data_IF_557370921118
#
_entry.id   IF_557370921118
#
_cell.length_a   1.000
_cell.length_b   1.000
_cell.length_c   1.000
_cell.angle_alpha   90.00
_cell.angle_beta   90.00
_cell.angle_gamma   90.00
#
_symmetry.space_group_name_H-M   'P 1'
#
loop_
_entity.id
_entity.type
_entity.pdbx_description
1 polymer ?
#
# COMPACT_ATOMS: atom_id res chain seq x y z
N UNK A 1 -7.34 -15.72 -12.52
CA UNK A 1 -6.87 -15.44 -11.70
C UNK A 1 -6.68 -14.31 -12.17
N UNK A 2 -5.64 -13.03 -11.68
CA UNK A 2 -5.38 -11.76 -12.06
C UNK A 2 -3.90 -12.02 -12.62
N UNK A 3 -3.28 -13.51 -12.16
CA UNK A 3 -1.91 -13.20 -12.53
C UNK A 3 -1.71 -13.61 -14.36
N UNK A 4 -2.39 -14.25 -14.65
CA UNK A 4 -2.79 -14.74 -16.27
C UNK A 4 -2.82 -13.25 -17.68
N UNK A 5 -3.51 -12.11 -16.85
CA UNK A 5 -3.72 -11.36 -17.45
C UNK A 5 -2.09 -10.41 -17.48
N UNK A 6 -1.59 -10.54 -16.34
CA UNK A 6 -0.23 -9.40 -16.16
C UNK A 6 0.48 -10.09 -17.10
N UNK A 7 1.35 -11.23 -17.15
CA UNK A 7 1.99 -11.96 -18.33
C UNK A 7 2.14 -11.39 -19.04
N UNK A 8 0.84 -11.74 -20.02
CA UNK A 8 0.55 -11.05 -21.41
C UNK A 8 1.07 -9.90 -21.37
N UNK A 9 0.61 -8.90 -21.00
CA UNK A 9 0.73 -7.13 -21.19
C UNK A 9 2.63 -6.78 -20.68
N UNK A 10 3.23 -7.90 -19.37
CA UNK A 10 4.78 -7.52 -19.86
C UNK A 10 5.45 -8.18 -20.69
N UNK A 11 5.22 -9.61 -21.32
CA UNK A 11 5.64 -10.44 -22.43
C UNK A 11 5.75 -9.13 -23.68
N UNK A 12 4.02 -8.41 -24.09
CA UNK A 12 3.93 -7.58 -25.17
C UNK A 12 5.15 -6.33 -24.73
N UNK A 13 5.52 -5.74 -23.98
CA UNK A 13 6.30 -4.56 -23.40
C UNK A 13 7.85 -5.18 -23.54
N UNK A 14 7.96 -6.57 -24.09
CA UNK A 14 9.54 -7.19 -23.83
C UNK A 14 10.20 -6.79 -22.60
N UNK A 15 9.33 -7.06 -21.99
CA UNK A 15 10.52 -6.86 -20.18
C UNK A 15 10.42 -8.41 -19.82
N UNK A 16 11.20 -8.13 -19.68
CA UNK A 16 11.99 -9.72 -18.53
C UNK A 16 11.59 -9.51 -17.01
N UNK A 17 10.31 -10.07 -17.18
CA UNK A 17 9.61 -10.14 -15.67
C UNK A 17 9.43 -11.35 -15.01
N UNK A 18 10.03 -11.45 -14.09
CA UNK A 18 10.14 -13.00 -13.28
C UNK A 18 8.50 -13.19 -12.39
N UNK A 19 7.58 -13.75 -12.26
CA UNK A 19 6.41 -13.51 -11.65
C UNK A 19 6.05 -15.03 -10.66
N UNK A 20 5.89 -14.23 -9.73
CA UNK A 20 6.01 -15.61 -8.27
C UNK A 20 5.16 -15.13 -7.70
N UNK A 21 4.36 -16.15 -7.20
CA UNK A 21 2.89 -16.12 -6.27
C UNK A 21 3.44 -16.83 -4.96
N UNK A 22 3.78 -15.94 -4.16
CA UNK A 22 4.12 -17.10 -2.57
C UNK A 22 3.73 -15.99 -1.46
N UNK A 23 3.89 -16.42 -0.87
CA UNK A 23 3.77 -15.28 0.76
C UNK A 23 4.33 -14.22 1.33
N UNK A 24 4.14 -12.93 0.85
CA UNK A 24 4.98 -11.85 1.42
C UNK A 24 5.79 -11.69 2.79
N UNK A 25 5.18 -12.79 3.74
CA UNK A 25 5.18 -12.99 5.44
C UNK A 25 6.78 -13.99 5.15
N UNK A 26 6.63 -14.54 3.90
CA UNK A 26 7.92 -15.62 3.96
C UNK A 26 8.36 -15.78 2.62
N UNK A 27 9.19 -14.78 2.14
CA UNK A 27 9.41 -14.76 0.59
C UNK A 27 11.04 -15.97 0.51
N UNK A 28 10.58 -16.56 -1.04
CA UNK A 28 11.51 -17.88 -1.33
C UNK A 28 12.59 -16.96 -1.98
N UNK A 29 13.58 -15.82 -1.43
CA UNK A 29 14.24 -15.23 -2.32
C UNK A 29 15.49 -15.13 -1.22
N UNK A 30 16.53 -15.20 -1.34
CA UNK A 30 17.64 -14.97 -0.75
C UNK A 30 18.40 -13.90 0.04
N UNK A 31 18.87 -13.68 1.12
CA UNK A 31 19.63 -12.75 1.84
C UNK A 31 20.02 -12.02 1.16
N UNK A 32 19.67 -10.42 1.20
CA UNK A 32 20.80 -9.61 0.65
C UNK A 32 20.68 -9.45 -1.17
N UNK A 33 19.86 -9.96 -1.62
CA UNK A 33 19.66 -10.31 -3.41
C UNK A 33 18.90 -9.03 -4.29
N UNK A 34 18.31 -7.94 -3.66
CA UNK A 34 17.67 -6.99 -4.03
C UNK A 34 18.07 -5.64 -3.75
N UNK A 35 18.33 -4.44 -4.51
CA UNK A 35 18.85 -2.98 -4.48
C UNK A 35 17.68 -2.41 -3.87
N UNK A 36 16.47 -2.99 -4.49
CA UNK A 36 15.35 -2.32 -4.65
C UNK A 36 14.19 -3.19 -3.85
N UNK A 37 13.23 -2.73 -3.27
CA UNK A 37 11.90 -3.60 -2.89
C UNK A 37 10.91 -2.37 -3.32
N UNK A 38 10.13 -2.52 -3.67
CA UNK A 38 8.68 -1.59 -4.10
C UNK A 38 7.65 -2.22 -3.55
N UNK A 39 6.69 -1.93 -2.67
CA UNK A 39 5.37 -2.38 -2.12
C UNK A 39 4.31 -0.91 -2.39
N UNK A 40 3.31 -1.58 -2.86
CA UNK A 40 2.25 -0.69 -3.13
C UNK A 40 0.86 -1.03 -2.53
N UNK A 41 0.53 -0.17 -1.18
CA UNK A 41 -0.99 -0.90 -0.33
C UNK A 41 -1.06 -2.48 -0.30
N UNK A 42 0.49 -2.58 0.15
CA UNK A 42 0.35 -4.37 0.74
C UNK A 42 0.69 -4.50 1.88
N UNK A 43 0.98 -4.09 2.90
CA UNK A 43 1.71 -3.61 4.61
C UNK A 43 0.02 -3.78 5.09
N UNK A 44 -0.41 -2.80 4.72
CA UNK A 44 -1.63 -2.09 5.19
C UNK A 44 -2.39 -4.28 5.42
N UNK A 45 -2.80 -4.61 4.80
CA UNK A 45 -3.42 -6.21 4.91
C UNK A 45 -2.65 -7.33 5.42
N UNK A 46 -1.64 -7.09 5.82
CA UNK A 46 -0.79 -8.19 5.95
C UNK A 46 -0.15 -8.45 7.47
N UNK A 47 0.39 -9.35 7.86
CA UNK A 47 1.34 -8.92 9.49
C UNK A 47 3.05 -8.06 9.25
N UNK A 48 2.61 -6.95 9.20
CA UNK A 48 3.21 -5.61 9.04
C UNK A 48 4.46 -5.59 9.05
N UNK A 49 4.85 -6.24 10.82
CA UNK A 49 6.06 -6.26 11.33
C UNK A 49 7.21 -7.49 10.27
N UNK A 50 6.52 -8.48 10.09
CA UNK A 50 7.06 -9.94 9.64
C UNK A 50 7.32 -9.36 8.09
N UNK A 51 6.41 -8.72 7.15
CA UNK A 51 6.22 -8.52 5.80
C UNK A 51 7.61 -7.58 5.98
N UNK A 52 8.02 -6.39 6.45
CA UNK A 52 8.71 -5.23 6.73
C UNK A 52 10.27 -6.01 7.00
N UNK A 53 10.27 -6.89 8.50
CA UNK A 53 11.46 -7.97 7.99
C UNK A 53 11.84 -8.89 6.77
N UNK A 54 10.76 -9.14 6.60
CA UNK A 54 12.00 -10.01 5.29
C UNK A 54 12.11 -8.88 3.86
N UNK A 55 11.37 -8.17 3.88
CA UNK A 55 11.74 -7.26 2.86
C UNK A 55 13.25 -6.36 3.56
N UNK A 56 13.27 -5.77 4.59
CA UNK A 56 14.89 -6.10 5.12
C UNK A 56 16.17 -7.08 4.78
N UNK A 57 15.29 -8.32 5.04
CA UNK A 57 16.37 -9.56 4.95
C UNK A 57 16.61 -9.71 3.47
N UNK A 58 16.00 -9.77 2.66
CA UNK A 58 16.48 -9.49 1.07
C UNK A 58 16.82 -8.39 0.39
N UNK A 59 16.37 -7.73 0.90
CA UNK A 59 17.31 -6.10 0.36
C UNK A 59 19.18 -6.48 0.63
N UNK A 60 19.65 -6.24 0.15
CA UNK A 60 20.92 -6.05 -0.12
C UNK A 60 21.74 -4.57 1.36
N UNK A 61 22.75 -4.71 1.09
CA UNK A 61 23.43 -3.63 2.13
C UNK A 61 23.29 -2.14 1.49
N UNK A 62 22.57 -1.07 2.13
CA UNK A 62 22.11 0.66 1.49
C UNK A 62 21.27 0.14 0.21
N UNK A 63 20.58 -1.11 0.24
CA UNK A 63 19.71 -1.08 -0.35
C UNK A 63 18.38 -0.75 0.25
N UNK A 64 16.92 -0.11 -0.78
CA UNK A 64 15.86 0.69 -0.57
C UNK A 64 14.95 -0.20 -0.44
N UNK A 65 14.16 0.02 0.51
CA UNK A 65 12.32 -0.08 0.44
C UNK A 65 11.61 0.85 0.29
N UNK A 66 10.87 1.14 -0.64
CA UNK A 66 10.00 2.13 -0.79
C UNK A 66 8.43 1.38 -1.09
N UNK A 67 7.86 2.29 -0.16
CA UNK A 67 6.27 1.49 -0.12
C UNK A 67 5.26 3.10 -0.01
N UNK A 68 4.27 2.53 -0.65
CA UNK A 68 3.21 3.33 -0.65
C UNK A 68 2.08 2.77 0.22
N UNK A 69 1.73 3.64 1.14
CA UNK A 69 1.03 2.80 2.49
C UNK A 69 -0.16 4.05 2.94
N UNK A 70 -1.35 3.54 3.46
CA UNK A 70 -2.63 4.34 3.79
C UNK A 70 -1.96 4.88 4.80
N UNK A 71 -2.33 5.89 5.54
CA UNK A 71 -1.86 6.50 6.52
C UNK A 71 -3.67 7.20 7.40
N UNK A 72 -3.80 7.30 8.63
CA UNK A 72 -4.64 8.39 9.64
C UNK A 72 -3.63 9.74 9.81
N UNK A 73 -4.21 10.59 9.48
CA UNK A 73 -3.43 12.05 10.02
C UNK A 73 -3.47 11.75 11.72
N UNK A 74 -4.54 11.85 11.90
CA UNK A 74 -4.44 11.37 13.40
C UNK A 74 -5.36 10.37 14.04
N UNK A 75 -5.35 9.89 15.33
CA UNK A 75 -6.38 8.84 16.02
C UNK A 75 -7.95 9.93 15.54
N UNK A 76 -8.42 8.71 15.35
CA UNK A 76 -10.29 9.46 16.14
C UNK A 76 -10.80 8.39 16.74
N UNK A 77 -11.90 8.64 17.02
CA UNK A 77 -13.24 7.33 17.33
C UNK A 77 -12.81 6.46 17.30
N UNK A 78 -12.09 5.43 18.12
CA UNK A 78 -11.84 3.80 18.02
C UNK A 78 -12.44 2.86 17.22
N UNK A 79 -14.13 3.36 17.41
CA UNK A 79 -15.32 2.19 16.16
C UNK A 79 -15.34 2.93 15.20
N UNK A 80 -15.18 4.18 14.73
CA UNK A 80 -15.37 4.91 13.85
C UNK A 80 -13.84 4.58 12.93
N UNK A 81 -12.29 4.16 12.94
CA UNK A 81 -11.31 3.63 12.71
C UNK A 81 -11.43 2.04 12.61
N UNK A 82 -12.15 1.35 13.38
CA UNK A 82 -12.96 0.17 12.79
C UNK A 82 -13.49 -0.40 11.83
N UNK A 83 -14.40 0.50 11.84
CA UNK A 83 -15.31 0.32 10.66
C UNK A 83 -14.52 1.04 9.58
N UNK A 84 -13.64 1.74 9.48
CA UNK A 84 -12.52 1.87 8.27
C UNK A 84 -11.93 0.65 8.01
N UNK A 85 -11.36 0.15 9.23
CA UNK A 85 -10.64 -0.78 8.59
C UNK A 85 -11.20 -1.85 8.26
N UNK A 86 -12.14 -2.40 8.83
CA UNK A 86 -13.21 -3.33 8.08
C UNK A 86 -13.35 -3.12 7.04
N UNK A 87 -14.03 -1.83 6.53
CA UNK A 87 -14.28 -2.08 4.69
C UNK A 87 -13.20 -2.06 4.01
N UNK A 88 -11.99 -1.50 4.12
CA UNK A 88 -11.03 -2.04 3.60
C UNK A 88 -10.36 -3.17 3.34
N UNK A 89 -10.76 -4.18 4.57
CA UNK A 89 -9.79 -5.42 5.08
C UNK A 89 -8.42 -4.85 5.89
N UNK A 90 -8.18 -3.77 6.30
CA UNK A 90 -7.24 -3.97 7.10
C UNK A 90 -7.71 -4.36 8.44
N UNK A 91 -6.39 -4.62 9.16
CA UNK A 91 -6.19 -5.13 10.74
C UNK A 91 -6.34 -3.66 11.55
N UNK A 92 -5.68 -2.84 10.96
CA UNK A 92 -5.51 -1.01 11.57
C UNK A 92 -5.17 -0.06 11.11
N UNK A 93 -5.41 0.65 11.00
CA UNK A 93 -4.66 2.29 10.55
C UNK A 93 -3.93 2.72 11.92
N UNK A 94 -2.67 3.18 10.65
CA UNK A 94 -1.23 3.63 11.38
C UNK A 94 -1.56 5.25 11.02
N UNK A 95 -1.09 6.00 11.75
CA UNK A 95 -0.40 7.16 11.34
C UNK A 95 1.28 7.10 11.06
N UNK A 96 1.30 8.21 10.02
CA UNK A 96 2.61 8.56 9.45
C UNK A 96 3.88 8.43 10.69
N UNK A 97 4.10 8.52 12.20
CA UNK A 97 4.35 8.14 12.86
C UNK A 97 4.82 6.92 13.49
N UNK A 98 3.27 6.20 13.39
CA UNK A 98 3.44 4.34 13.50
C UNK A 98 4.49 3.79 12.60
N UNK A 99 4.00 4.68 11.26
CA UNK A 99 4.61 4.08 10.19
C UNK A 99 6.52 4.15 10.41
N UNK A 100 6.82 4.98 10.64
CA UNK A 100 8.02 4.93 10.47
C UNK A 100 9.06 4.30 12.04
N UNK A 101 7.88 4.13 13.22
CA UNK A 101 8.14 3.24 14.28
C UNK A 101 8.29 1.82 13.95
N UNK A 102 7.63 1.18 12.63
CA UNK A 102 7.45 -0.04 12.49
C UNK A 102 8.55 -0.34 11.61
N UNK A 103 9.14 0.79 10.45
CA UNK A 103 10.16 0.47 9.61
C UNK A 103 11.72 0.12 10.60
N UNK A 104 11.44 1.64 11.82
CA UNK A 104 12.73 1.72 12.73
C UNK A 104 12.90 0.65 13.36
N UNK A 105 12.04 -0.14 13.74
CA UNK A 105 12.35 -1.40 14.68
C UNK A 105 12.45 -2.59 14.04
N UNK A 106 12.42 -2.58 12.40
CA UNK A 106 12.73 -3.78 11.59
C UNK A 106 14.59 -3.43 11.19
N UNK A 107 15.11 -2.38 11.96
CA UNK A 107 16.05 -1.67 11.52
C UNK A 107 17.06 -0.72 10.41
N UNK A 108 15.77 -0.42 10.04
CA UNK A 108 15.83 0.74 8.99
C UNK A 108 16.99 2.00 9.41
N UNK A 109 17.84 2.38 9.11
CA UNK A 109 18.79 3.28 9.53
C UNK A 109 18.13 4.62 9.19
N UNK A 110 17.51 4.33 7.68
CA UNK A 110 16.74 6.10 7.67
C UNK A 110 15.17 5.64 6.85
N UNK A 111 14.40 6.37 7.68
CA UNK A 111 13.20 6.42 6.83
C UNK A 111 13.10 7.87 6.32
N UNK A 112 12.57 8.36 5.17
CA UNK A 112 11.97 9.09 4.89
C UNK A 112 10.78 9.07 3.81
N UNK A 113 9.81 10.53 4.39
CA UNK A 113 8.66 10.80 3.59
C UNK A 113 9.35 11.31 2.18
N UNK A 114 9.06 10.77 1.57
CA UNK A 114 9.20 11.29 0.09
C UNK A 114 7.94 11.88 -1.00
N UNK A 115 6.66 11.90 -0.10
CA UNK A 115 5.66 12.53 -0.96
C UNK A 115 4.46 11.81 -0.36
N UNK A 116 3.02 12.54 -0.71
CA UNK A 116 1.82 12.02 -0.01
C UNK A 116 0.69 13.20 0.36
N UNK A 117 0.07 12.36 0.89
CA UNK A 117 -0.87 14.04 1.44
C UNK A 117 -2.30 13.21 2.16
N UNK A 118 -3.47 14.43 2.67
CA UNK A 118 -4.36 14.13 2.45
C UNK A 118 -5.39 13.04 1.22
N UNK A 119 -6.40 12.76 1.24
CA UNK A 119 -7.35 12.52 0.32
C UNK A 119 -7.19 13.65 -0.06
N UNK A 120 -8.05 14.95 0.63
CA UNK A 120 -8.63 16.71 0.22
C UNK A 120 -7.27 17.41 -0.35
N UNK A 121 -5.83 16.74 -0.29
CA UNK A 121 -4.63 17.92 -0.58
C UNK A 121 -4.58 16.41 -1.90
N UNK A 122 -4.69 15.83 -2.38
CA UNK A 122 -4.31 14.96 -3.78
C UNK A 122 -5.42 14.86 -4.82
N UNK A 123 -6.35 15.20 -4.18
CA UNK A 123 -7.86 15.11 -5.17
C UNK A 123 -6.96 16.73 -5.68
N UNK A 124 -7.04 17.45 -5.08
CA UNK A 124 -6.69 18.93 -5.78
C UNK A 124 -5.69 18.84 -7.03
N UNK A 125 -5.06 17.46 -7.20
CA UNK A 125 -3.52 17.61 -7.72
C UNK A 125 -4.19 16.73 -9.25
N UNK A 126 -5.07 16.04 -9.57
CA UNK A 126 -5.65 15.47 -10.26
C UNK A 126 -6.90 16.20 -10.77
N UNK A 127 -6.46 16.86 -12.44
CA UNK A 127 -6.91 18.02 -12.82
C UNK A 127 -7.45 16.88 -14.29
N UNK A 128 -7.57 15.79 -14.54
CA UNK A 128 -8.51 15.11 -15.63
C UNK A 128 -8.73 13.59 -14.65
N UNK A 129 -9.65 13.26 -14.70
CA UNK A 129 -10.89 11.89 -14.24
C UNK A 129 -10.17 11.16 -15.25
N UNK A 130 -9.69 10.18 -14.88
CA UNK A 130 -9.46 8.91 -16.03
C UNK A 130 -10.83 8.54 -16.48
N UNK A 131 -10.69 8.36 -18.15
CA UNK A 131 -12.23 7.40 -18.53
C UNK A 131 -12.21 6.01 -17.93
N UNK A 132 -13.24 6.01 -16.81
CA UNK A 132 -13.94 5.18 -16.25
C UNK A 132 -14.81 4.31 -17.51
N UNK A 133 -13.65 2.81 -18.06
CA UNK A 133 -15.00 2.17 -19.10
C UNK A 133 -15.55 1.02 -17.67
N UNK A 134 -16.68 1.08 -17.03
CA UNK A 134 -17.34 0.81 -16.38
C UNK A 134 -18.03 -0.32 -16.98
N UNK A 135 -17.66 -1.96 -15.92
CA UNK A 135 -19.19 -2.85 -16.54
C UNK A 135 -20.22 -2.01 -16.49
N UNK A 136 -21.09 -2.35 -17.37
CA UNK A 136 -22.56 -2.60 -17.61
C UNK A 136 -23.28 -3.06 -16.06
N UNK A 137 -22.93 -4.69 -16.34
CA UNK A 137 -23.25 -5.12 -14.82
C UNK A 137 -22.34 -5.11 -13.19
N UNK A 138 -22.30 -4.28 -12.66
CA UNK A 138 -22.02 -4.03 -11.67
C UNK A 138 -22.85 -4.85 -10.35
N UNK A 139 -22.71 -5.75 -9.93
CA UNK A 139 -23.20 -6.56 -8.41
C UNK A 139 -23.29 -5.55 -7.34
N UNK A 140 -24.99 -5.63 -7.08
CA UNK A 140 -25.36 -5.08 -6.17
C UNK A 140 -24.22 -4.95 -4.34
N UNK A 141 -23.97 -5.84 -4.54
CA UNK A 141 -22.36 -5.58 -3.29
C UNK A 141 -21.75 -5.22 -3.87
N UNK A 142 -20.96 -5.11 -4.85
CA UNK A 142 -20.07 -4.21 -5.15
C UNK A 142 -20.17 -2.73 -5.13
N UNK A 143 -21.74 -2.51 -5.99
CA UNK A 143 -21.86 -0.90 -5.93
C UNK A 143 -22.37 -0.28 -4.33
N UNK A 144 -22.62 -1.22 -3.44
CA UNK A 144 -22.94 -0.88 -2.07
C UNK A 144 -21.31 -0.53 -1.43
N UNK A 145 -20.39 -1.50 -1.57
CA UNK A 145 -19.30 -1.16 -1.24
C UNK A 145 -18.28 0.21 -2.04
N UNK A 146 -18.80 0.29 -2.79
CA UNK A 146 -18.53 1.64 -3.73
C UNK A 146 -19.01 2.97 -2.74
N UNK A 147 -20.56 2.69 -3.06
CA UNK A 147 -21.22 3.93 -2.33
C UNK A 147 -20.27 4.02 -0.60
N UNK A 148 -20.09 2.67 -0.01
CA UNK A 148 -19.53 2.48 0.81
C UNK A 148 -18.26 3.52 1.16
N UNK A 149 -16.87 3.17 0.45
CA UNK A 149 -15.77 4.07 0.12
C UNK A 149 -16.08 5.39 -0.41
N UNK A 150 -16.68 5.71 -1.33
CA UNK A 150 -17.07 6.98 -1.22
C UNK A 150 -17.22 8.15 0.01
N UNK A 151 -18.35 7.41 0.83
CA UNK A 151 -18.90 7.81 2.07
C UNK A 151 -17.83 8.47 2.69
N UNK A 152 -17.04 7.06 3.31
CA UNK A 152 -15.97 7.45 3.99
C UNK A 152 -15.12 8.28 3.47
N UNK A 153 -14.68 8.39 1.85
CA UNK A 153 -13.41 9.32 1.33
C UNK A 153 -13.87 10.94 1.59
N UNK A 154 -15.40 11.28 1.42
CA UNK A 154 -15.91 12.42 1.62
C UNK A 154 -15.71 12.35 3.24
N UNK A 155 -16.51 11.84 4.17
CA UNK A 155 -16.45 12.20 5.55
C UNK A 155 -14.98 12.08 5.95
N UNK A 156 -13.99 11.54 5.24
CA UNK A 156 -12.18 11.48 6.55
C UNK A 156 -11.54 12.49 5.72
N UNK A 157 -11.31 12.82 4.29
CA UNK A 157 -10.97 13.36 3.57
C UNK A 157 -9.63 14.21 3.88
N UNK A 158 -9.78 14.69 5.01
CA UNK A 158 -8.97 15.39 5.80
C UNK A 158 -7.95 14.78 7.01
N UNK A 159 -8.23 13.68 6.84
CA UNK A 159 -7.68 12.55 7.88
C UNK A 159 -6.88 11.58 7.29
N UNK A 160 -7.62 10.87 6.22
CA UNK A 160 -7.12 9.84 5.68
C UNK A 160 -6.30 10.05 4.79
N UNK A 161 -5.69 9.28 4.36
CA UNK A 161 -4.42 9.48 2.97
C UNK A 161 -3.17 8.69 2.65
N UNK A 162 -2.20 9.09 2.17
CA UNK A 162 -1.13 7.82 1.94
C UNK A 162 0.04 8.80 2.24
N UNK A 163 1.40 8.14 2.23
CA UNK A 163 2.31 8.39 2.46
C UNK A 163 3.22 7.45 1.37
N UNK A 164 4.43 7.96 0.26
CA UNK A 164 5.38 7.33 0.14
C UNK A 164 6.82 7.62 1.36
N UNK A 165 6.62 6.28 1.93
CA UNK A 165 8.56 5.63 2.34
C UNK A 165 9.43 5.49 1.60
N UNK A 166 10.70 5.79 2.03
CA UNK A 166 11.82 5.23 1.54
C UNK A 166 12.75 4.79 2.92
N UNK A 167 12.55 3.75 2.68
CA UNK A 167 13.71 3.09 4.14
C UNK A 167 14.53 2.65 3.74
N UNK A 168 15.62 2.91 4.17
CA UNK A 168 17.56 2.03 4.14
C UNK A 168 18.49 1.73 4.75
N UNK A 169 18.66 0.46 4.17
CA UNK A 169 18.76 -0.55 5.31
C UNK A 169 20.69 -0.38 5.72
#
# INVERSE_FOLDING_TARGET
SLTYHHKDRWSFEGLDIQLIEENVENLPCLNNSFELVLGESILAFTEKERVISECYRVLQKDGKLVVIEMIIDRHIDKGEEEKIAQLYGMKELLTESEWVQLFQKANFKRVTIAGGGTIAETITAYIEEPEWNVSQFIPNELYEAWVQHENIRLMYQHILGHRIFICEK
#
